data_IF_343266071294
#
_entry.id   IF_343266071294
#
_cell.length_a   1.000
_cell.length_b   1.000
_cell.length_c   1.000
_cell.angle_alpha   90.00
_cell.angle_beta   90.00
_cell.angle_gamma   90.00
#
_symmetry.space_group_name_H-M   'P 1'
#
loop_
_entity.id
_entity.type
_entity.pdbx_description
1 polymer ?
#
# COMPACT_ATOMS: atom_id res chain seq x y z
N UNK A 1 -26.27 5.01 -0.20
CA UNK A 1 -24.77 4.07 -1.29
C UNK A 1 -25.03 3.05 -1.64
N UNK A 2 -25.34 2.31 -2.60
CA UNK A 2 -25.90 0.95 -3.07
C UNK A 2 -25.06 -0.04 -2.93
N UNK A 3 -25.68 -0.96 -2.03
CA UNK A 3 -25.08 -2.54 -1.69
C UNK A 3 -24.09 -3.24 -2.49
N UNK A 4 -24.08 -2.89 -3.75
CA UNK A 4 -22.92 -3.49 -5.05
C UNK A 4 -22.06 -2.90 -4.77
N UNK A 5 -21.73 -1.24 -4.24
CA UNK A 5 -21.02 -0.50 -4.56
C UNK A 5 -19.71 -0.56 -3.48
N UNK A 6 -20.63 -1.28 -2.59
CA UNK A 6 -19.71 -1.62 -1.11
C UNK A 6 -18.84 -3.23 -1.28
N UNK A 7 -19.90 -4.05 -1.61
CA UNK A 7 -19.38 -4.98 -1.98
C UNK A 7 -18.37 -5.10 -3.09
N UNK A 8 -18.28 -4.35 -4.06
CA UNK A 8 -17.22 -4.05 -4.84
C UNK A 8 -15.88 -3.45 -4.01
N UNK A 9 -16.22 -2.24 -3.44
CA UNK A 9 -15.10 -1.88 -2.03
C UNK A 9 -14.84 -2.91 -1.36
N UNK A 10 -15.22 -3.20 -0.88
CA UNK A 10 -14.56 -5.10 0.01
C UNK A 10 -13.80 -5.61 -0.63
N UNK A 11 -14.43 -6.10 -2.03
CA UNK A 11 -13.20 -7.18 -2.61
C UNK A 11 -11.85 -6.56 -3.09
N UNK A 12 -11.84 -5.01 -3.36
CA UNK A 12 -10.98 -4.32 -3.88
C UNK A 12 -10.03 -4.05 -2.65
N UNK A 13 -10.45 -3.65 -1.29
CA UNK A 13 -9.59 -3.88 -0.31
C UNK A 13 -8.81 -5.32 0.34
N UNK A 14 -9.82 -6.56 0.21
CA UNK A 14 -9.01 -7.51 0.03
C UNK A 14 -8.10 -8.37 -1.06
N UNK A 15 -8.10 -7.63 -1.99
CA UNK A 15 -7.11 -7.83 -3.33
C UNK A 15 -5.49 -7.00 -2.40
N UNK A 16 -5.93 -5.79 -1.91
CA UNK A 16 -4.47 -4.99 -1.57
C UNK A 16 -4.72 -5.42 -0.37
N UNK A 17 -5.07 -5.86 0.51
CA UNK A 17 -4.65 -6.37 1.97
C UNK A 17 -4.10 -7.68 1.46
N UNK A 18 -4.06 -8.54 0.66
CA UNK A 18 -3.54 -9.87 0.04
C UNK A 18 -2.43 -10.05 -0.72
N UNK A 19 -2.24 -8.58 -1.47
CA UNK A 19 -1.48 -7.90 -2.33
C UNK A 19 -0.22 -7.49 -1.10
N UNK A 20 -0.20 -6.86 -0.40
CA UNK A 20 -0.09 -6.40 1.05
C UNK A 20 0.91 -7.44 1.47
N UNK A 21 0.44 -8.43 2.05
CA UNK A 21 0.99 -9.42 2.81
C UNK A 21 2.02 -10.55 1.61
N UNK A 22 1.47 -10.35 0.45
CA UNK A 22 2.56 -11.26 -0.24
C UNK A 22 3.61 -10.53 -0.75
N UNK A 23 3.84 -8.74 -1.07
CA UNK A 23 4.81 -8.21 -1.17
C UNK A 23 5.67 -8.00 0.25
N UNK A 24 5.55 -8.17 1.09
CA UNK A 24 6.09 -8.62 2.39
C UNK A 24 6.89 -9.62 2.64
N UNK A 25 6.22 -11.04 1.71
CA UNK A 25 7.40 -12.35 1.94
C UNK A 25 7.90 -12.23 0.87
N UNK A 26 7.60 -12.20 -0.56
CA UNK A 26 8.38 -12.17 -1.34
C UNK A 26 8.51 -10.60 -2.48
N UNK A 27 9.09 -10.73 -3.26
CA UNK A 27 10.10 -9.39 -4.18
C UNK A 27 8.56 -9.35 -5.16
N UNK A 28 8.14 -8.45 -5.44
CA UNK A 28 6.82 -7.66 -6.50
C UNK A 28 6.97 -8.34 -7.42
N UNK A 29 8.22 -8.42 -8.12
CA UNK A 29 8.46 -9.20 -9.67
C UNK A 29 8.05 -11.02 -9.63
N UNK A 30 7.83 -11.35 -8.56
CA UNK A 30 7.36 -12.71 -8.08
C UNK A 30 6.08 -13.01 -7.78
N UNK A 31 5.07 -12.32 -7.58
CA UNK A 31 4.06 -12.12 -7.30
C UNK A 31 3.20 -11.82 -8.02
N UNK A 32 2.07 -12.65 -8.31
CA UNK A 32 1.24 -13.09 -9.73
C UNK A 32 0.25 -12.49 -9.40
N UNK A 33 -1.10 -11.98 -9.95
CA UNK A 33 -2.19 -11.90 -10.27
C UNK A 33 -3.27 -13.24 -9.57
N UNK A 34 -2.37 -14.54 -10.00
CA UNK A 34 -3.40 -16.07 -9.69
C UNK A 34 -3.30 -15.82 -8.04
N UNK A 35 -1.99 -15.60 -7.69
CA UNK A 35 -1.84 -15.87 -6.01
C UNK A 35 -2.47 -14.62 -5.11
N UNK A 36 -2.69 -13.36 -5.40
CA UNK A 36 -3.32 -12.64 -5.04
C UNK A 36 -4.69 -12.83 -5.04
N UNK A 37 -5.22 -12.93 -6.27
CA UNK A 37 -6.70 -13.94 -6.15
C UNK A 37 -6.89 -15.07 -5.21
N UNK A 38 -6.01 -16.19 -4.95
CA UNK A 38 -6.63 -17.04 -4.25
C UNK A 38 -5.97 -16.70 -3.04
N UNK A 39 -5.47 -16.38 -2.53
CA UNK A 39 -5.19 -15.79 -1.34
C UNK A 39 -5.91 -14.49 -0.56
N UNK A 40 -7.15 -13.88 -2.01
CA UNK A 40 -8.01 -12.76 -1.65
C UNK A 40 -9.26 -14.10 -1.29
N UNK A 41 -9.45 -15.49 -1.59
CA UNK A 41 -10.77 -16.30 -2.02
C UNK A 41 -11.51 -15.36 -3.29
N UNK A 42 -10.95 -14.83 -4.21
CA UNK A 42 -11.46 -14.28 -5.10
C UNK A 42 -11.18 -14.76 -6.44
N UNK A 43 -11.73 -14.73 -7.11
CA UNK A 43 -11.82 -15.39 -8.51
C UNK A 43 -10.67 -14.83 -9.58
N UNK A 44 -9.75 -15.23 -10.16
CA UNK A 44 -9.03 -14.57 -10.86
C UNK A 44 -9.38 -13.02 -11.96
N UNK A 45 -10.98 -13.39 -12.71
CA UNK A 45 -11.28 -12.61 -13.62
C UNK A 45 -11.98 -11.63 -13.10
N UNK A 46 -12.43 -11.89 -11.41
CA UNK A 46 -13.01 -10.75 -10.60
C UNK A 46 -11.78 -9.92 -10.34
N UNK A 47 -10.84 -9.86 -10.34
CA UNK A 47 -9.41 -9.17 -9.80
C UNK A 47 -9.17 -8.28 -10.97
N UNK A 48 -9.45 -8.77 -12.13
CA UNK A 48 -9.18 -8.34 -13.64
C UNK A 48 -10.45 -6.80 -13.42
N UNK A 49 -11.43 -6.95 -12.97
CA UNK A 49 -12.58 -6.20 -12.85
C UNK A 49 -11.77 -4.58 -11.70
N UNK A 50 -11.27 -4.96 -10.94
CA UNK A 50 -10.68 -4.29 -9.97
C UNK A 50 -9.47 -3.32 -10.78
N UNK A 51 -9.18 -3.88 -11.03
CA UNK A 51 -7.60 -3.29 -11.62
C UNK A 51 -7.11 -4.53 -12.95
N UNK A 52 -6.36 -3.71 -13.74
CA UNK A 52 -6.39 -3.85 -15.02
C UNK A 52 -4.54 -4.57 -15.06
N UNK A 53 -3.95 -4.57 -14.72
CA UNK A 53 -2.81 -5.28 -14.33
C UNK A 53 -2.21 -5.41 -13.10
N UNK A 54 -1.07 -6.12 -13.07
CA UNK A 54 -0.52 -6.42 -11.60
C UNK A 54 -0.03 -4.85 -11.04
N UNK A 55 0.28 -4.45 -12.20
CA UNK A 55 1.02 -2.90 -12.15
C UNK A 55 0.13 -1.70 -11.48
N UNK A 56 -1.01 -2.17 -11.91
CA UNK A 56 -2.08 -1.53 -11.19
C UNK A 56 -2.52 -1.74 -10.10
N UNK A 57 -2.63 -2.88 -9.72
CA UNK A 57 -2.78 -3.12 -8.38
C UNK A 57 -1.51 -2.65 -7.10
N UNK A 58 -0.39 -2.64 -7.88
CA UNK A 58 1.03 -2.36 -6.96
C UNK A 58 1.11 -0.91 -6.54
N UNK A 59 0.40 -0.09 -7.88
CA UNK A 59 0.62 1.09 -8.01
C UNK A 59 -0.56 1.71 -6.99
N UNK A 60 -2.02 1.12 -7.17
CA UNK A 60 -2.90 1.70 -6.18
C UNK A 60 -2.05 1.46 -4.46
N UNK A 61 -1.59 0.20 -4.05
CA UNK A 61 -0.91 -0.21 -3.07
C UNK A 61 -0.44 0.84 -2.40
N UNK A 62 0.68 1.29 -3.49
CA UNK A 62 1.77 2.10 -3.30
C UNK A 62 1.42 3.19 -2.93
N UNK A 63 0.48 3.97 -3.43
CA UNK A 63 -0.01 5.61 -3.66
C UNK A 63 -0.65 5.45 -2.54
N UNK A 64 -1.74 4.52 -1.94
CA UNK A 64 -2.50 4.52 -0.05
C UNK A 64 -1.20 4.31 0.43
N UNK A 65 -0.53 3.67 0.51
CA UNK A 65 0.71 3.68 1.65
C UNK A 65 1.26 5.15 1.43
N UNK A 66 2.08 5.31 0.16
CA UNK A 66 2.46 6.83 0.23
C UNK A 66 1.62 8.14 0.84
N UNK A 67 0.27 7.78 0.97
CA UNK A 67 -0.98 8.97 1.20
C UNK A 67 -0.66 9.06 2.77
N UNK A 68 -0.68 7.53 3.23
CA UNK A 68 -0.98 7.54 5.39
C UNK A 68 0.45 7.96 5.67
N UNK A 69 2.05 7.66 5.16
CA UNK A 69 2.82 8.39 5.63
C UNK A 69 2.88 9.71 5.31
N UNK A 70 2.94 9.91 3.87
CA UNK A 70 2.66 11.87 3.81
C UNK A 70 1.87 12.48 5.21
N UNK A 71 0.90 11.94 5.45
CA UNK A 71 -0.45 12.51 6.26
C UNK A 71 0.34 12.80 7.75
N UNK A 72 1.06 11.24 7.99
CA UNK A 72 1.76 11.14 9.64
C UNK A 72 2.94 12.29 9.85
N UNK A 73 3.65 12.41 8.02
CA UNK A 73 5.15 13.28 8.04
C UNK A 73 4.53 14.61 8.07
N UNK A 74 3.40 14.86 7.94
CA UNK A 74 2.54 16.39 7.79
C UNK A 74 2.67 16.72 9.14
N UNK A 75 1.47 15.87 9.79
CA UNK A 75 1.47 15.53 11.85
C UNK A 75 2.56 15.71 12.53
N UNK A 76 3.70 14.80 12.31
CA UNK A 76 5.16 15.43 13.24
C UNK A 76 5.62 16.92 12.60
N UNK A 77 5.15 17.27 11.58
CA UNK A 77 6.13 18.72 11.16
C UNK A 77 5.37 19.92 11.81
N UNK A 78 3.89 19.74 12.01
CA UNK A 78 2.83 20.57 12.75
C UNK A 78 2.63 20.67 14.11
N UNK A 79 3.58 19.83 15.02
CA UNK A 79 3.87 19.34 16.19
C UNK A 79 4.65 19.64 17.43
N UNK A 80 5.60 20.67 16.37
CA UNK A 80 6.94 21.31 17.41
C UNK A 80 7.46 22.33 16.17
N UNK A 81 8.31 23.57 16.20
CA UNK A 81 8.77 24.89 15.63
C UNK A 81 9.32 24.06 14.55
N UNK A 82 10.33 24.78 13.19
CA UNK A 82 10.41 24.12 12.01
C UNK A 82 11.60 23.12 12.49
N UNK A 83 12.54 23.60 13.43
CA UNK A 83 14.05 23.37 13.69
C UNK A 83 13.63 21.61 13.98
N UNK A 84 13.19 21.68 15.28
CA UNK A 84 12.61 20.61 15.96
C UNK A 84 11.91 19.32 14.68
N UNK A 85 10.59 19.85 14.02
CA UNK A 85 10.11 19.52 13.47
C UNK A 85 10.59 18.93 12.07
N UNK A 86 11.68 19.62 11.46
CA UNK A 86 12.89 19.16 10.99
C UNK A 86 13.32 17.73 11.54
N UNK A 87 13.73 17.67 12.74
CA UNK A 87 14.37 16.79 13.29
C UNK A 87 13.51 14.86 13.49
N UNK A 88 12.21 15.30 14.11
CA UNK A 88 11.03 14.24 13.88
C UNK A 88 10.61 14.33 12.76
N UNK A 89 10.41 15.06 11.69
CA UNK A 89 9.79 13.98 10.39
C UNK A 89 11.07 13.15 10.07
N UNK A 90 12.26 13.54 10.16
CA UNK A 90 13.39 12.95 9.24
C UNK A 90 13.94 11.53 9.77
N UNK A 91 13.44 11.64 11.76
CA UNK A 91 13.58 10.62 12.03
C UNK A 91 12.30 9.22 12.27
N UNK A 92 11.24 9.95 11.70
CA UNK A 92 10.03 9.63 11.74
C UNK A 92 10.29 8.46 10.32
N UNK A 93 10.60 9.64 9.37
CA UNK A 93 10.54 8.90 8.08
C UNK A 93 11.67 7.60 7.94
N UNK A 94 12.87 8.15 8.92
CA UNK A 94 13.79 6.57 8.84
C UNK A 94 13.21 5.40 9.24
N UNK A 95 12.33 5.64 10.48
CA UNK A 95 11.75 4.92 11.41
C UNK A 95 10.54 3.94 10.28
N UNK A 96 9.78 4.84 9.70
CA UNK A 96 9.07 3.89 8.98
C UNK A 96 9.50 3.43 7.73
N UNK A 97 11.00 3.62 6.98
CA UNK A 97 11.46 3.24 5.57
C UNK A 97 12.32 1.87 6.43
N UNK A 98 12.55 1.87 7.81
CA UNK A 98 13.28 0.76 8.32
C UNK A 98 12.39 -0.44 8.47
N UNK A 99 10.48 0.11 8.99
CA UNK A 99 9.65 -0.77 9.23
C UNK A 99 8.79 -1.79 8.40
N UNK A 100 8.87 -1.14 7.04
CA UNK A 100 8.26 -1.83 5.74
C UNK A 100 9.17 -2.03 4.88
N UNK A 101 9.18 -2.97 4.49
CA UNK A 101 9.83 -3.69 3.00
C UNK A 101 9.26 -2.82 2.14
N UNK A 102 8.11 -2.73 1.73
CA UNK A 102 6.68 -2.32 0.96
C UNK A 102 7.85 -0.81 0.54
N UNK A 103 7.80 -0.12 1.80
CA UNK A 103 8.89 1.27 1.61
C UNK A 103 9.88 1.21 1.05
N UNK A 104 10.66 0.49 1.35
CA UNK A 104 11.93 0.20 1.27
C UNK A 104 12.35 -0.05 -0.40
N UNK A 105 11.55 -0.75 -0.67
CA UNK A 105 11.34 -1.04 -2.12
C UNK A 105 10.55 0.22 -2.97
N UNK A 106 9.92 1.21 -2.35
CA UNK A 106 9.47 2.26 -3.05
C UNK A 106 10.53 3.05 -3.47
N UNK A 107 11.46 3.23 -2.23
CA UNK A 107 12.78 4.08 -2.72
C UNK A 107 13.83 4.05 -2.85
N UNK A 108 13.60 2.81 -4.02
CA UNK A 108 14.68 2.31 -4.71
C UNK A 108 14.15 1.51 -6.24
N UNK A 109 13.55 2.92 -6.36
CA UNK A 109 12.55 2.93 -7.79
C UNK A 109 13.19 4.16 -8.36
#
# INVERSE_FOLDING_TARGET
>A
MRYQDQLFQQRENALLQSARQLFQEQSWDRVTIAEVARHAGIGKGTVYKHFSSKEALYARLVLDCSRQHLSELRETANQAPPREAMRHVIRRAFEQLLADPLQAQLCLL
#
